data_IF_612377470186
#
_entry.id   IF_612377470186
#
_cell.length_a   1.000
_cell.length_b   1.000
_cell.length_c   1.000
_cell.angle_alpha   90.00
_cell.angle_beta   90.00
_cell.angle_gamma   90.00
#
_symmetry.space_group_name_H-M   'P 1'
#
loop_
_entity.id
_entity.type
_entity.pdbx_description
1 polymer ?
#
# COMPACT_ATOMS: atom_id res chain seq x y z
N UNK A 1 -16.67 6.78 18.77
CA UNK A 1 -15.43 6.26 18.38
C UNK A 1 -14.98 5.73 19.61
N UNK A 2 -15.05 6.29 20.89
CA UNK A 2 -15.08 5.04 21.91
C UNK A 2 -15.07 3.71 21.76
N UNK A 3 -16.21 3.52 21.87
CA UNK A 3 -16.84 1.82 21.26
C UNK A 3 -15.95 1.75 20.49
N UNK A 4 -15.86 2.01 19.10
CA UNK A 4 -15.23 1.60 17.65
C UNK A 4 -13.87 1.40 18.19
N UNK A 5 -13.08 2.36 18.71
CA UNK A 5 -11.44 2.23 19.37
C UNK A 5 -11.19 0.88 20.03
N UNK A 6 -12.65 0.88 21.31
CA UNK A 6 -12.66 -0.23 22.09
C UNK A 6 -12.77 -1.74 21.69
N UNK A 7 -13.64 -1.87 20.57
CA UNK A 7 -13.89 -2.79 19.64
C UNK A 7 -12.69 -3.52 18.95
N UNK A 8 -11.67 -2.48 18.40
CA UNK A 8 -10.53 -2.64 17.48
C UNK A 8 -9.63 -2.81 18.69
N UNK A 9 -9.37 -2.44 19.86
CA UNK A 9 -8.70 -3.15 20.91
C UNK A 9 -8.74 -4.52 21.22
N UNK A 10 -10.09 -4.57 21.54
CA UNK A 10 -10.56 -5.54 22.13
C UNK A 10 -10.38 -6.97 21.33
N UNK A 11 -10.60 -6.83 19.63
CA UNK A 11 -11.01 -7.82 18.63
C UNK A 11 -9.24 -7.66 18.36
N UNK A 12 -8.46 -6.64 18.48
CA UNK A 12 -7.07 -7.22 18.22
C UNK A 12 -6.25 -8.25 19.42
N UNK A 13 -6.84 -7.83 20.68
CA UNK A 13 -5.44 -8.36 21.79
C UNK A 13 -6.64 -8.94 22.53
N UNK A 14 -8.32 -9.66 22.80
CA UNK A 14 -8.58 -9.85 23.57
C UNK A 14 -8.47 -11.57 24.04
N UNK A 15 -8.41 -12.24 24.78
CA UNK A 15 -8.36 -13.59 25.01
C UNK A 15 -8.52 -14.39 24.20
N UNK A 16 -10.54 -14.28 23.53
CA UNK A 16 -10.68 -15.09 22.71
C UNK A 16 -10.75 -15.02 21.55
N UNK A 17 -9.77 -14.55 21.28
CA UNK A 17 -9.09 -13.99 19.36
C UNK A 17 -7.76 -14.61 19.29
N UNK A 18 -7.04 -15.76 21.02
CA UNK A 18 -5.82 -15.92 20.94
C UNK A 18 -5.10 -16.92 19.91
N UNK A 19 -6.43 -17.63 19.27
CA UNK A 19 -5.48 -18.78 17.86
C UNK A 19 -5.99 -17.94 16.24
N UNK A 20 -6.35 -16.66 16.64
CA UNK A 20 -6.11 -15.95 15.29
C UNK A 20 -6.20 -14.15 15.54
N UNK A 21 -7.00 -13.87 17.05
CA UNK A 21 -6.73 -12.66 16.98
C UNK A 21 -5.32 -11.34 16.88
N UNK A 22 -4.95 -11.55 17.54
CA UNK A 22 -3.80 -10.49 18.03
C UNK A 22 -2.58 -10.94 16.71
N UNK A 23 -1.60 -12.46 16.57
CA UNK A 23 -1.29 -12.93 15.75
C UNK A 23 -2.01 -12.56 13.97
N UNK A 24 -2.86 -12.95 14.35
CA UNK A 24 -3.71 -13.25 12.93
C UNK A 24 -4.10 -11.36 12.55
N UNK A 25 -4.46 -10.27 13.49
CA UNK A 25 -4.19 -8.96 13.37
C UNK A 25 -2.89 -8.55 12.63
N UNK A 26 -2.41 -8.97 13.69
CA UNK A 26 -0.49 -8.50 13.32
C UNK A 26 -0.18 -8.92 11.49
N UNK A 27 -0.16 -10.14 11.37
CA UNK A 27 0.25 -10.79 10.16
C UNK A 27 -0.77 -10.20 8.86
N UNK A 28 -2.33 -9.64 9.25
CA UNK A 28 -3.02 -9.41 8.18
C UNK A 28 -2.45 -7.40 7.95
N UNK A 29 -2.51 -6.96 9.23
CA UNK A 29 -1.92 -5.40 9.16
C UNK A 29 -0.72 -5.37 8.38
N UNK A 30 0.42 -6.34 8.80
CA UNK A 30 1.37 -6.34 8.21
C UNK A 30 1.48 -6.64 6.14
N UNK A 31 0.39 -7.32 6.09
CA UNK A 31 0.27 -7.52 4.98
C UNK A 31 -0.38 -6.18 4.05
N UNK A 32 -1.83 -6.02 4.67
CA UNK A 32 -2.07 -4.78 4.11
C UNK A 32 -1.39 -3.39 3.90
N UNK A 33 -0.71 -2.98 4.77
CA UNK A 33 0.34 -2.05 5.31
C UNK A 33 1.38 -1.92 4.32
N UNK A 34 2.46 -3.27 4.03
CA UNK A 34 3.06 -3.29 3.15
C UNK A 34 2.69 -2.64 1.50
N UNK A 35 1.42 -3.42 1.18
CA UNK A 35 1.00 -3.46 0.19
C UNK A 35 0.58 -2.31 -0.03
N UNK A 36 -0.03 -1.36 0.89
CA UNK A 36 -0.60 -0.05 0.62
C UNK A 36 0.08 1.27 0.54
N UNK A 37 1.16 1.18 1.22
CA UNK A 37 2.76 1.88 1.71
C UNK A 37 3.81 1.62 0.55
N UNK A 38 3.67 0.16 0.01
CA UNK A 38 5.12 -0.04 -0.68
C UNK A 38 6.63 -0.03 -0.08
N UNK A 39 6.32 -0.21 1.59
CA UNK A 39 7.64 0.21 2.76
C UNK A 39 8.20 -0.82 2.50
N UNK A 40 9.55 -1.04 2.23
CA UNK A 40 10.17 -2.25 2.31
C UNK A 40 9.91 -2.80 1.23
N UNK A 41 9.52 -3.08 0.08
CA UNK A 41 9.09 -3.74 -1.06
C UNK A 41 10.27 -3.70 -1.91
N UNK A 42 10.72 -2.24 -1.98
CA UNK A 42 11.81 -1.87 -3.08
C UNK A 42 11.28 -1.26 -4.09
N UNK A 43 10.11 -1.15 -4.75
CA UNK A 43 9.08 0.01 -5.18
C UNK A 43 9.22 1.62 -5.00
N UNK A 44 8.95 1.43 -3.76
CA UNK A 44 8.99 2.65 -3.38
C UNK A 44 10.83 3.45 -3.43
N UNK A 45 11.58 2.57 -3.63
CA UNK A 45 12.84 3.35 -4.05
C UNK A 45 12.93 3.33 -5.63
N UNK A 46 12.29 3.09 -6.06
CA UNK A 46 12.31 2.67 -7.96
C UNK A 46 11.43 4.25 -8.19
N UNK A 47 10.37 4.31 -7.40
CA UNK A 47 9.24 5.64 -7.27
C UNK A 47 10.04 6.93 -7.48
N UNK A 48 10.51 7.15 -5.81
CA UNK A 48 11.89 7.64 -5.31
C UNK A 48 13.02 8.38 -6.29
N UNK A 49 13.58 7.65 -6.51
CA UNK A 49 14.61 7.54 -7.62
C UNK A 49 14.03 8.21 -8.79
N UNK A 50 13.36 8.77 -9.09
CA UNK A 50 13.04 9.57 -10.49
C UNK A 50 12.61 11.21 -9.47
N UNK A 51 12.75 11.55 -8.57
CA UNK A 51 12.55 12.60 -8.07
C UNK A 51 14.17 13.39 -8.36
N UNK A 52 14.30 14.80 -8.91
CA UNK A 52 15.11 15.41 -9.06
C UNK A 52 15.68 16.38 -7.88
N UNK A 53 16.49 15.81 -7.99
CA UNK A 53 17.22 16.21 -5.89
C UNK A 53 18.78 16.16 -6.00
N UNK A 54 19.52 17.38 -5.25
CA UNK A 54 20.55 17.08 -5.26
C UNK A 54 21.17 16.64 -4.15
N UNK A 55 20.29 16.02 -2.90
CA UNK A 55 20.65 15.77 -1.56
C UNK A 55 19.59 14.19 -1.28
N UNK A 56 19.87 13.36 -1.89
CA UNK A 56 18.83 11.90 -1.66
C UNK A 56 18.79 11.71 -0.43
N UNK A 57 19.03 12.30 0.48
CA UNK A 57 18.68 12.26 1.97
C UNK A 57 17.63 12.90 2.49
N UNK A 58 17.14 14.28 2.01
CA UNK A 58 16.00 14.68 1.99
C UNK A 58 14.95 14.13 1.29
N UNK A 59 14.88 13.37 0.13
CA UNK A 59 13.53 12.83 -0.58
C UNK A 59 14.08 10.72 -0.01
N UNK A 60 14.88 10.76 0.97
CA UNK A 60 14.58 9.71 1.92
C UNK A 60 13.47 10.12 3.20
N UNK A 61 14.12 11.82 3.71
CA UNK A 61 13.44 11.49 5.01
C UNK A 61 11.30 12.53 4.49
N UNK A 62 11.68 12.87 3.23
CA UNK A 62 10.23 12.64 2.87
C UNK A 62 9.13 11.60 2.63
N UNK A 63 9.82 10.21 2.15
CA UNK A 63 9.26 9.27 2.24
C UNK A 63 8.88 8.74 2.87
N UNK A 64 9.69 9.17 4.14
CA UNK A 64 9.10 8.45 6.00
C UNK A 64 7.73 9.29 6.26
N UNK A 65 7.34 10.36 5.44
CA UNK A 65 5.63 10.73 5.84
C UNK A 65 4.79 10.11 4.83
N UNK A 66 5.13 9.22 4.39
CA UNK A 66 4.14 8.25 3.42
C UNK A 66 3.57 7.22 3.79
N UNK A 67 4.06 6.40 4.82
CA UNK A 67 3.70 5.16 4.97
C UNK A 67 2.96 5.95 6.20
N UNK A 68 3.19 6.78 7.15
CA UNK A 68 2.79 7.62 8.55
C UNK A 68 1.46 8.11 7.98
N UNK A 69 1.09 8.87 7.07
CA UNK A 69 -0.04 9.53 6.26
C UNK A 69 -0.99 8.59 6.22
N UNK A 70 -1.09 7.52 5.36
CA UNK A 70 -1.34 6.27 4.46
C UNK A 70 -1.87 5.42 5.48
N UNK A 71 -0.96 4.54 6.46
CA UNK A 71 -1.33 3.54 7.48
C UNK A 71 -1.76 4.51 8.72
N UNK A 72 -1.29 5.15 9.47
CA UNK A 72 -1.55 6.08 10.36
C UNK A 72 -2.92 7.28 10.44
N UNK A 73 -2.75 7.84 9.45
CA UNK A 73 -4.24 8.59 9.13
C UNK A 73 -5.11 8.17 8.54
N UNK A 74 -5.06 7.92 7.02
CA UNK A 74 -5.65 7.43 6.44
C UNK A 74 -6.98 6.02 6.66
N UNK A 75 -5.85 5.09 6.81
CA UNK A 75 -6.37 3.44 7.07
C UNK A 75 -7.51 3.73 8.33
N UNK A 76 -6.70 4.39 9.33
CA UNK A 76 -7.45 4.66 10.86
C UNK A 76 -8.62 5.38 10.24
N UNK A 77 -9.03 6.28 9.71
CA UNK A 77 -9.97 7.00 9.37
C UNK A 77 -11.21 6.25 8.42
N UNK A 78 -10.37 5.64 7.76
CA UNK A 78 -11.53 4.59 6.96
C UNK A 78 -12.20 3.37 7.82
N UNK A 79 -11.10 3.00 8.80
CA UNK A 79 -11.53 1.75 9.60
C UNK A 79 -12.47 2.68 10.83
N UNK A 80 -12.32 3.50 10.89
CA UNK A 80 -13.34 4.10 12.47
C UNK A 80 -15.03 4.35 11.49
N UNK A 81 -14.75 5.04 10.35
CA UNK A 81 -15.34 5.41 9.40
C UNK A 81 -16.57 3.60 9.46
N UNK A 82 -16.04 2.82 8.66
CA UNK A 82 -16.56 1.58 8.44
C UNK A 82 -17.18 0.83 9.83
N UNK A 83 -16.65 0.87 10.70
CA UNK A 83 -16.76 0.37 12.31
C UNK A 83 -17.92 0.75 12.75
N UNK A 84 -17.94 2.28 13.05
CA UNK A 84 -18.90 3.40 13.84
C UNK A 84 -20.18 2.97 12.81
N UNK A 85 -19.95 2.85 11.67
CA UNK A 85 -21.40 2.91 10.70
C UNK A 85 -22.37 1.34 10.77
N UNK A 86 -21.14 -0.16 10.47
CA UNK A 86 -21.51 -1.15 11.13
C UNK A 86 -21.77 -1.76 12.18
N UNK A 87 -21.04 -1.46 13.19
CA UNK A 87 -21.33 -1.99 14.60
C UNK A 87 -22.63 -1.09 15.04
N UNK A 88 -22.52 0.10 15.00
CA UNK A 88 -23.51 0.63 15.53
C UNK A 88 -25.02 1.20 14.88
N UNK A 89 -24.97 0.85 13.77
CA UNK A 89 -26.05 1.32 12.84
C UNK A 89 -26.67 0.24 12.00
N UNK A 90 -26.05 -0.51 11.32
CA UNK A 90 -26.58 -1.45 9.92
C UNK A 90 -25.47 -2.55 9.86
N UNK A 91 -25.75 -3.71 10.78
CA UNK A 91 -24.75 -5.21 10.71
C UNK A 91 -24.51 -5.73 9.55
N UNK A 92 -25.98 -5.68 8.70
CA UNK A 92 -25.52 -6.38 7.04
C UNK A 92 -24.43 -5.57 6.06
N UNK A 93 -24.31 -4.68 5.97
CA UNK A 93 -23.37 -4.15 5.86
C UNK A 93 -21.82 -5.21 6.17
N UNK A 94 -21.80 -5.83 6.88
CA UNK A 94 -20.37 -6.58 7.37
C UNK A 94 -20.61 -7.72 6.11
N UNK A 95 -21.32 -8.20 4.87
CA UNK A 95 -21.54 -9.17 4.00
C UNK A 95 -20.60 -8.73 2.41
N UNK A 96 -20.65 -7.03 2.83
CA UNK A 96 -19.85 -6.43 1.81
C UNK A 96 -18.34 -6.79 1.93
N UNK A 97 -17.96 -6.82 0.81
CA UNK A 97 -16.18 -6.92 0.29
C UNK A 97 -15.57 -5.65 -0.42
N UNK A 98 -14.26 -5.56 0.02
CA UNK A 98 -13.36 -4.41 -0.47
C UNK A 98 -13.96 -3.12 -0.59
N UNK A 99 -14.23 -2.50 -1.55
CA UNK A 99 -14.51 -0.81 -1.52
C UNK A 99 -16.28 -0.53 -1.40
N UNK A 100 -16.77 -1.58 -1.49
CA UNK A 100 -18.21 -2.34 -1.23
C UNK A 100 -18.69 -1.63 -0.03
N UNK A 101 -17.97 -1.57 0.72
CA UNK A 101 -18.16 -1.98 2.58
C UNK A 101 -17.74 -0.24 2.86
N UNK A 102 -16.70 0.30 2.24
CA UNK A 102 -16.29 1.59 2.44
C UNK A 102 -17.43 2.68 1.85
N UNK A 103 -18.01 2.06 0.39
CA UNK A 103 -19.37 2.88 -0.21
C UNK A 103 -20.59 3.19 1.12
N UNK A 104 -20.96 1.94 0.94
CA UNK A 104 -22.11 1.65 1.85
C UNK A 104 -21.97 2.40 3.38
N UNK A 105 -20.79 2.69 3.88
CA UNK A 105 -20.48 3.20 5.21
C UNK A 105 -21.00 4.32 5.16
N UNK A 106 -19.62 5.37 3.64
CA UNK A 106 -19.68 6.51 3.49
C UNK A 106 -21.72 6.75 3.07
N UNK A 107 -22.15 6.55 2.29
CA UNK A 107 -23.54 6.49 1.85
C UNK A 107 -24.53 6.19 3.23
N UNK A 108 -24.28 5.86 4.48
CA UNK A 108 -24.88 6.05 5.27
C UNK A 108 -24.90 7.24 5.99
N UNK A 109 -24.00 7.81 6.00
CA UNK A 109 -23.90 8.94 6.21
C UNK A 109 -24.34 10.13 5.36
N UNK A 110 -23.60 10.58 4.39
CA UNK A 110 -23.96 11.06 2.81
C UNK A 110 -24.52 10.02 1.37
N UNK A 111 -25.57 10.57 1.38
CA UNK A 111 -26.30 9.70 0.28
C UNK A 111 -25.63 9.93 -1.24
N UNK A 112 -24.85 10.99 -1.30
CA UNK A 112 -24.67 11.03 -2.90
C UNK A 112 -23.00 10.66 -2.93
N UNK A 113 -22.36 10.33 -1.65
CA UNK A 113 -20.67 10.11 -1.39
C UNK A 113 -20.23 8.85 -2.36
N UNK A 114 -20.83 7.65 -2.48
CA UNK A 114 -20.54 6.70 -3.22
C UNK A 114 -20.32 7.27 -4.90
N UNK A 115 -20.93 8.23 -5.53
CA UNK A 115 -20.42 8.77 -6.45
C UNK A 115 -18.84 9.18 -6.78
N UNK A 116 -18.70 9.96 -5.45
CA UNK A 116 -17.19 10.92 -5.24
C UNK A 116 -16.52 9.41 -4.98
N UNK A 117 -16.34 8.83 -4.09
CA UNK A 117 -15.70 7.63 -3.98
C UNK A 117 -15.43 6.54 -5.21
N UNK A 118 -16.48 6.32 -6.18
CA UNK A 118 -16.07 5.55 -7.07
C UNK A 118 -15.21 6.41 -8.15
N UNK A 119 -16.04 7.74 -8.44
CA UNK A 119 -14.60 8.29 -9.15
C UNK A 119 -13.14 8.69 -8.72
N UNK A 120 -13.22 8.54 -7.16
CA UNK A 120 -11.78 8.62 -6.54
C UNK A 120 -11.49 7.05 -6.51
N UNK A 121 -11.82 6.27 -6.47
CA UNK A 121 -11.37 4.66 -7.26
C UNK A 121 -10.65 4.24 -8.02
N UNK A 122 -11.12 5.23 -9.01
CA UNK A 122 -10.84 4.76 -10.49
C UNK A 122 -9.95 5.72 -10.80
N UNK A 123 -9.46 6.87 -10.28
CA UNK A 123 -8.37 7.25 -10.20
C UNK A 123 -7.33 7.03 -9.70
N UNK A 124 -7.76 6.24 -8.76
CA UNK A 124 -6.44 5.58 -7.43
C UNK A 124 -6.57 4.15 -8.28
N UNK A 125 -6.90 3.55 -9.03
CA UNK A 125 -6.66 2.06 -9.65
C UNK A 125 -5.74 2.41 -10.81
N UNK A 126 -6.00 3.84 -11.44
CA UNK A 126 -5.53 4.12 -12.79
C UNK A 126 -3.86 4.49 -12.07
N UNK A 127 -3.91 5.50 -11.53
CA UNK A 127 -2.33 5.65 -11.17
C UNK A 127 -1.17 4.66 -10.37
N UNK A 128 -2.27 3.69 -9.63
CA UNK A 128 -1.51 2.51 -9.16
C UNK A 128 -1.33 1.97 -10.27
N UNK A 129 -1.98 1.33 -11.23
CA UNK A 129 -1.80 0.59 -12.45
C UNK A 129 -0.32 1.53 -13.39
N UNK A 130 -0.66 2.74 -13.58
CA UNK A 130 0.72 3.57 -14.56
C UNK A 130 2.34 3.38 -13.22
N UNK A 131 2.01 3.27 -12.07
CA UNK A 131 2.95 3.49 -11.15
C UNK A 131 3.47 2.20 -11.24
N UNK A 132 3.47 0.82 -11.25
CA UNK A 132 3.53 -0.26 -11.45
C UNK A 132 3.90 -0.64 -12.55
N UNK A 133 3.31 -0.46 -13.65
CA UNK A 133 3.94 -0.42 -15.18
C UNK A 133 5.31 0.25 -15.18
N UNK A 134 5.40 1.21 -14.36
CA UNK A 134 6.93 2.28 -14.90
C UNK A 134 7.78 1.22 -13.79
N UNK A 135 7.47 0.94 -12.54
CA UNK A 135 8.63 -0.14 -11.68
C UNK A 135 8.73 -1.47 -12.85
N UNK A 136 7.75 -2.01 -13.16
CA UNK A 136 8.14 -3.52 -14.19
C UNK A 136 8.47 -2.64 -15.00
N UNK A 137 8.64 -1.07 -15.47
CA UNK A 137 9.34 -1.49 -17.14
C UNK A 137 10.90 -1.21 -16.58
N UNK A 138 11.12 -0.27 -15.66
CA UNK A 138 12.19 -0.03 -14.78
C UNK A 138 13.12 -1.03 -14.81
N UNK A 139 12.78 -2.49 -14.15
CA UNK A 139 12.95 -3.56 -13.88
C UNK A 139 13.10 -4.21 -15.12
N UNK A 140 12.09 -4.56 -16.21
CA UNK A 140 12.43 -5.13 -17.59
C UNK A 140 13.65 -4.56 -18.20
N UNK A 141 14.35 -2.68 -18.12
CA UNK A 141 14.97 -2.44 -18.99
C UNK A 141 16.14 -2.59 -18.85
N UNK A 142 16.53 -2.81 -17.10
CA UNK A 142 17.88 -3.13 -16.57
C UNK A 142 18.06 -4.55 -16.66
N UNK A 143 17.26 -5.54 -17.17
CA UNK A 143 17.29 -7.30 -17.02
C UNK A 143 17.78 -7.04 -18.86
N UNK A 144 16.82 -6.70 -19.86
CA UNK A 144 16.92 -7.14 -21.15
C UNK A 144 16.80 -5.72 -21.84
N UNK A 145 17.78 -4.70 -21.43
CA UNK A 145 18.22 -3.23 -22.12
C UNK A 145 17.10 -2.45 -22.26
N UNK A 146 17.92 -1.23 -23.03
CA UNK A 146 17.00 0.02 -23.09
C UNK A 146 16.72 0.22 -24.45
N UNK A 147 15.82 -0.81 -25.39
CA UNK A 147 15.40 -0.44 -26.41
C UNK A 147 14.12 -0.50 -26.66
N UNK A 148 13.40 0.34 -27.72
CA UNK A 148 12.05 0.85 -28.15
C UNK A 148 11.48 -0.84 -28.29
N UNK A 149 11.94 -1.89 -28.94
CA UNK A 149 11.14 -2.94 -28.81
C UNK A 149 11.14 -3.86 -27.56
N UNK A 150 11.96 -3.63 -26.82
CA UNK A 150 12.24 -4.03 -25.29
C UNK A 150 10.68 -3.50 -24.40
N UNK A 151 10.59 -2.13 -24.60
CA UNK A 151 9.56 -1.42 -23.72
C UNK A 151 8.34 -1.77 -24.46
N UNK A 152 8.40 -1.94 -25.61
CA UNK A 152 6.82 -2.15 -26.22
C UNK A 152 6.56 -3.52 -25.80
N UNK A 153 7.12 -4.65 -25.73
CA UNK A 153 6.89 -6.19 -25.39
C UNK A 153 6.85 -5.91 -24.21
N UNK A 154 7.04 -5.34 -22.92
CA UNK A 154 7.20 -5.75 -21.92
C UNK A 154 5.47 -4.21 -21.42
N UNK A 155 5.41 -3.60 -22.36
CA UNK A 155 4.18 -2.65 -22.44
C UNK A 155 3.12 -3.89 -22.84
N UNK A 156 2.76 -5.03 -23.73
CA UNK A 156 2.13 -4.77 -24.68
C UNK A 156 1.99 -6.70 -23.54
N UNK A 157 2.77 -7.18 -22.74
CA UNK A 157 3.01 -8.25 -21.18
C UNK A 157 1.91 -7.21 -20.56
N UNK A 158 2.14 -6.33 -20.12
CA UNK A 158 1.47 -5.35 -19.20
C UNK A 158 0.26 -5.41 -19.57
N UNK A 159 -0.17 -5.15 -20.13
CA UNK A 159 -1.97 -4.95 -20.85
C UNK A 159 -2.60 -5.94 -21.12
N UNK A 160 -1.67 -7.23 -21.50
CA UNK A 160 -2.09 -8.35 -21.53
C UNK A 160 -2.80 -9.40 -19.92
N UNK A 161 -1.78 -9.11 -18.83
CA UNK A 161 -2.01 -9.33 -17.45
C UNK A 161 -3.49 -8.60 -16.90
N UNK A 162 -3.36 -7.03 -17.12
CA UNK A 162 -4.26 -6.45 -16.67
C UNK A 162 -5.66 -6.78 -17.34
N UNK A 163 -6.08 -6.86 -18.24
CA UNK A 163 -7.14 -7.54 -19.13
C UNK A 163 -7.11 -8.88 -18.34
N UNK A 164 -6.26 -9.98 -17.73
CA UNK A 164 -6.65 -11.44 -17.50
C UNK A 164 -6.79 -11.23 -16.01
N UNK A 165 -6.12 -10.08 -15.61
CA UNK A 165 -6.49 -9.60 -14.10
C UNK A 165 -8.16 -9.56 -13.58
N UNK A 166 -8.55 -8.39 -14.71
CA UNK A 166 -10.19 -8.71 -15.11
C UNK A 166 -11.03 -9.76 -14.57
N UNK A 167 -10.40 -10.81 -15.36
CA UNK A 167 -11.39 -11.74 -15.73
C UNK A 167 -11.22 -13.04 -14.35
N UNK A 168 -10.39 -13.02 -13.96
CA UNK A 168 -9.83 -13.61 -12.43
C UNK A 168 -10.80 -13.13 -11.19
N UNK A 169 -11.01 -14.43 -10.29
CA UNK A 169 -11.63 -13.64 -8.86
C UNK A 169 -10.38 -13.16 -8.26
N UNK A 170 -11.55 -11.98 -7.60
CA UNK A 170 -10.27 -11.01 -6.43
C UNK A 170 -9.41 -11.63 -6.02
N UNK A 171 -10.22 -12.77 -4.70
CA UNK A 171 -9.50 -13.13 -3.92
C UNK A 171 -8.29 -13.94 -4.08
N UNK A 172 -8.04 -14.43 -5.59
CA UNK A 172 -6.77 -14.99 -6.26
C UNK A 172 -5.72 -14.59 -6.87
N UNK A 173 -6.24 -13.09 -7.50
CA UNK A 173 -5.58 -11.96 -7.32
C UNK A 173 -4.90 -11.31 -6.58
N UNK A 174 -5.37 -11.47 -5.39
CA UNK A 174 -4.71 -10.58 -4.19
C UNK A 174 -4.08 -11.89 -3.15
N UNK A 175 -4.24 -12.91 -3.26
CA UNK A 175 -3.58 -14.17 -2.72
C UNK A 175 -2.03 -14.01 -3.54
N UNK A 176 -2.08 -13.86 -5.21
CA UNK A 176 -1.23 -14.12 -5.98
C UNK A 176 -0.15 -12.64 -5.85
N UNK A 177 -1.12 -11.83 -5.63
CA UNK A 177 -0.40 -10.23 -5.52
C UNK A 177 0.47 -10.26 -3.75
N UNK A 178 0.22 -10.43 -2.93
CA UNK A 178 0.80 -10.67 -1.75
C UNK A 178 1.68 -11.93 -1.60
N UNK A 179 1.81 -12.56 -2.02
CA UNK A 179 2.75 -13.74 -2.49
C UNK A 179 3.77 -13.04 -3.14
N UNK A 180 3.70 -12.38 -4.25
CA UNK A 180 4.90 -12.07 -4.98
C UNK A 180 5.29 -10.56 -4.15
N UNK A 181 4.83 -9.85 -3.52
CA UNK A 181 5.03 -8.59 -2.71
C UNK A 181 6.26 -9.54 -1.56
N UNK A 182 5.84 -10.23 -0.73
CA UNK A 182 6.61 -11.19 -0.09
C UNK A 182 8.15 -11.22 -0.82
N UNK A 183 7.84 -11.63 -1.98
CA UNK A 183 9.25 -12.51 -3.00
C UNK A 183 9.89 -11.11 -3.33
N UNK A 184 9.37 -10.10 -3.52
CA UNK A 184 10.09 -8.74 -4.04
C UNK A 184 10.77 -8.09 -2.82
N UNK A 185 9.81 -8.07 -1.48
CA UNK A 185 10.67 -7.70 -0.16
C UNK A 185 12.02 -8.64 0.42
N UNK A 186 12.11 -9.40 -0.10
CA UNK A 186 12.86 -10.47 0.44
C UNK A 186 14.67 -9.64 0.29
N UNK A 187 14.87 -10.02 -1.38
CA UNK A 187 15.82 -9.49 -1.36
C UNK A 187 16.36 -7.72 -1.21
N UNK A 188 15.07 -6.49 -1.28
CA UNK A 188 15.29 -5.55 -1.09
C UNK A 188 15.45 -5.55 0.19
N UNK A 189 14.93 -5.94 1.07
CA UNK A 189 15.52 -6.03 2.65
C UNK A 189 16.82 -6.11 3.38
N UNK A 190 17.34 -7.17 2.33
CA UNK A 190 19.01 -7.63 1.93
C UNK A 190 19.60 -6.50 1.77
N UNK A 191 19.42 -6.19 0.92
CA UNK A 191 20.05 -4.45 0.12
C UNK A 191 20.21 -3.39 1.45
N UNK A 192 18.74 -3.24 1.49
CA UNK A 192 18.70 -1.87 2.97
C UNK A 192 19.95 -2.43 3.74
N UNK A 193 19.73 -3.71 4.40
CA UNK A 193 21.03 -4.01 5.80
C UNK A 193 22.21 -4.30 4.98
N UNK A 194 22.52 -4.18 3.83
CA UNK A 194 24.13 -3.59 3.20
C UNK A 194 24.03 -2.15 2.90
N UNK A 195 23.22 -1.50 2.84
CA UNK A 195 23.40 0.01 2.81
C UNK A 195 23.15 1.08 4.23
N UNK A 196 22.73 0.61 4.77
CA UNK A 196 22.01 0.96 6.10
C UNK A 196 23.75 1.73 6.77
N UNK A 197 24.70 1.34 6.58
CA UNK A 197 26.02 2.00 7.01
C UNK A 197 26.40 3.18 6.39
N UNK A 198 26.12 3.42 5.07
CA UNK A 198 25.77 4.45 3.78
C UNK A 198 25.15 5.78 4.02
N UNK A 199 23.92 4.83 4.46
CA UNK A 199 22.97 5.71 4.64
C UNK A 199 22.52 6.48 6.19
N UNK A 200 23.37 5.80 7.06
CA UNK A 200 23.80 6.60 8.42
C UNK A 200 24.74 7.65 8.33
N UNK A 201 26.00 7.00 7.41
CA UNK A 201 26.76 8.07 7.57
C UNK A 201 26.51 9.71 6.30
N UNK A 202 25.35 9.47 5.56
CA UNK A 202 25.07 10.49 5.13
C UNK A 202 24.07 11.13 5.32
N UNK A 203 23.43 10.45 6.38
CA UNK A 203 22.50 11.37 7.11
C UNK A 203 22.73 12.15 8.18
N UNK A 204 24.09 11.70 8.41
CA UNK A 204 24.53 12.55 9.66
C UNK A 204 25.11 13.77 9.11
N UNK A 205 26.06 14.00 7.83
CA UNK A 205 26.47 14.85 7.18
C UNK A 205 25.25 15.57 6.85
N UNK A 206 24.18 14.64 6.46
CA UNK A 206 23.62 16.12 5.92
C UNK A 206 22.46 16.66 7.51
N UNK A 207 22.64 16.20 8.06
CA UNK A 207 22.28 17.46 9.49
C UNK A 207 23.12 17.60 10.48
N UNK A 208 24.54 17.46 10.04
CA UNK A 208 25.28 18.53 10.26
C UNK A 208 25.67 19.81 9.62
N UNK A 209 25.14 19.93 7.99
CA UNK A 209 25.28 20.62 7.23
C UNK A 209 23.84 21.83 7.18
N UNK A 210 23.49 21.21 7.87
CA UNK A 210 21.54 22.21 8.16
C UNK A 210 21.68 22.58 9.78
N UNK A 211 22.27 22.07 10.53
CA UNK A 211 22.62 22.57 11.78
C UNK A 211 21.00 21.79 12.72
N UNK A 212 20.25 21.07 12.20
CA UNK A 212 19.23 20.49 12.56
C UNK A 212 19.49 18.99 14.14
#
# INVERSE_FOLDING_TARGET
IDDALNLIIQSAFGLGSFTGGAIGALIIGFQRSAFSNEAGMGTASIAHSAVETDEPISEGLVSLLEPFIDTMVICTLTSLVIITTLYTNDPSLGNLEGIAITSAAFAFHIDWFPVVLGIAALLFAFSTAIAWAYYGLKSWTYIFGESRGSELVFKMIFCLFVCLGCMIKLSAVLDFSDAMVFVIAVPNIIGLYLYAPEVKRDLKAYLARHKI
#
